data_IF_303539625350
#
_entry.id   IF_303539625350
#
_cell.length_a   1.000
_cell.length_b   1.000
_cell.length_c   1.000
_cell.angle_alpha   90.00
_cell.angle_beta   90.00
_cell.angle_gamma   90.00
#
_symmetry.space_group_name_H-M   'P 1'
#
loop_
_entity.id
_entity.type
_entity.pdbx_description
1 polymer ?
#
# COMPACT_ATOMS: atom_id res chain seq x y z
N UNK A 1 4.23 -25.06 9.97
CA UNK A 1 3.51 -26.20 9.66
C UNK A 1 3.56 -26.78 11.08
N UNK A 2 4.82 -27.48 11.57
CA UNK A 2 5.01 -28.17 12.44
C UNK A 2 3.97 -27.63 14.29
N UNK A 3 4.78 -26.58 14.51
CA UNK A 3 4.53 -25.96 15.41
C UNK A 3 2.68 -25.05 15.43
N UNK A 4 2.34 -24.66 14.06
CA UNK A 4 0.57 -24.63 13.85
C UNK A 4 -0.10 -25.72 14.00
N UNK A 5 0.42 -27.25 13.87
CA UNK A 5 -0.26 -28.35 13.72
C UNK A 5 -0.50 -28.43 15.28
N UNK A 6 0.85 -28.47 16.16
CA UNK A 6 0.89 -28.66 17.92
C UNK A 6 -0.04 -27.76 18.60
N UNK A 7 0.19 -26.51 18.41
CA UNK A 7 -0.53 -25.32 19.08
C UNK A 7 -2.06 -25.61 18.50
N UNK A 8 -2.95 -26.19 17.40
CA UNK A 8 -4.22 -26.45 16.63
C UNK A 8 -5.00 -27.25 17.15
N UNK A 9 -3.46 -28.41 17.49
CA UNK A 9 -4.73 -29.78 18.10
C UNK A 9 -4.49 -29.31 19.20
N UNK A 10 -3.63 -29.18 20.56
CA UNK A 10 -3.38 -28.97 22.17
C UNK A 10 -4.77 -28.22 22.16
N UNK A 11 -4.99 -26.65 21.36
CA UNK A 11 -6.14 -25.77 21.88
C UNK A 11 -7.91 -26.47 21.81
N UNK A 12 -7.62 -27.27 20.46
CA UNK A 12 -8.89 -27.35 19.62
C UNK A 12 -10.16 -27.49 20.92
N UNK A 13 -10.08 -28.08 22.15
CA UNK A 13 -11.24 -28.38 22.96
C UNK A 13 -11.28 -26.73 23.67
N UNK A 14 -10.59 -26.35 23.98
CA UNK A 14 -10.30 -24.56 25.13
C UNK A 14 -11.57 -24.10 24.15
N UNK A 15 -12.85 -23.43 25.06
CA UNK A 15 -13.96 -22.61 24.98
C UNK A 15 -13.24 -21.18 24.97
N UNK A 16 -12.32 -20.91 25.72
CA UNK A 16 -11.70 -19.76 25.91
C UNK A 16 -11.11 -19.08 24.67
N UNK A 17 -10.87 -19.97 23.49
CA UNK A 17 -9.78 -19.54 22.27
C UNK A 17 -11.17 -19.43 21.33
N UNK A 18 -11.50 -18.32 20.75
CA UNK A 18 -12.18 -17.85 19.59
C UNK A 18 -12.05 -17.85 18.16
N UNK A 19 -10.24 -17.76 18.43
CA UNK A 19 -9.88 -17.70 16.87
C UNK A 19 -8.51 -17.56 16.85
N UNK A 20 -7.79 -17.06 15.52
CA UNK A 20 -6.78 -17.04 15.46
C UNK A 20 -5.78 -16.36 14.88
N UNK A 21 -4.59 -15.54 15.13
CA UNK A 21 -3.86 -14.44 14.36
C UNK A 21 -2.83 -16.02 14.05
N UNK A 22 -2.67 -15.47 12.57
CA UNK A 22 -1.44 -15.80 11.67
C UNK A 22 -0.49 -15.25 11.74
N UNK A 23 0.89 -15.94 12.05
CA UNK A 23 1.69 -15.21 12.20
C UNK A 23 2.17 -13.99 12.94
N UNK A 24 3.14 -12.96 12.47
CA UNK A 24 3.09 -11.71 13.18
C UNK A 24 3.55 -10.27 12.17
N UNK A 25 2.79 -9.63 11.21
CA UNK A 25 3.63 -9.19 10.89
C UNK A 25 4.21 -9.01 9.66
N UNK A 26 3.56 -10.50 8.77
CA UNK A 26 4.57 -10.29 7.18
C UNK A 26 4.91 -9.32 6.57
N UNK A 27 6.41 -9.64 6.28
CA UNK A 27 7.01 -8.74 6.10
C UNK A 27 7.65 -6.99 6.77
N UNK A 28 6.69 -6.66 7.64
CA UNK A 28 6.66 -5.71 8.58
C UNK A 28 8.62 -5.05 8.46
N UNK A 29 9.38 -5.63 8.70
CA UNK A 29 10.80 -5.66 9.27
C UNK A 29 11.46 -5.62 7.81
N UNK A 30 10.90 -6.29 6.76
CA UNK A 30 11.49 -6.62 5.63
C UNK A 30 10.94 -7.81 4.96
N UNK A 31 10.73 -7.51 3.85
CA UNK A 31 10.48 -8.72 2.23
C UNK A 31 11.55 -9.22 1.67
N UNK A 32 12.02 -8.72 1.41
CA UNK A 32 13.40 -9.32 0.88
C UNK A 32 14.65 -10.34 1.01
N UNK A 33 14.55 -11.11 -0.11
CA UNK A 33 15.56 -12.17 0.39
C UNK A 33 16.58 -12.86 -0.91
N UNK A 34 18.06 -12.79 -0.83
CA UNK A 34 18.74 -12.74 -1.65
C UNK A 34 19.51 -14.15 -1.70
N UNK A 35 18.82 -15.38 -0.58
CA UNK A 35 19.60 -16.64 -0.47
C UNK A 35 19.56 -17.74 -1.50
N UNK A 36 20.29 -18.18 -1.50
CA UNK A 36 20.15 -19.25 -2.92
C UNK A 36 18.87 -20.00 -3.13
N UNK A 37 18.13 -20.00 -1.47
CA UNK A 37 16.92 -20.92 -1.80
C UNK A 37 16.47 -19.95 -2.31
N UNK A 38 15.99 -18.80 -2.21
CA UNK A 38 14.87 -17.64 -2.68
C UNK A 38 15.38 -17.74 -4.25
N UNK A 39 16.56 -18.10 -4.59
CA UNK A 39 16.67 -17.99 -5.99
C UNK A 39 16.19 -19.30 -6.89
N UNK A 40 16.14 -20.06 -5.79
CA UNK A 40 15.82 -21.84 -6.64
C UNK A 40 14.16 -21.49 -6.59
N UNK A 41 13.47 -21.16 -5.70
CA UNK A 41 11.98 -20.89 -5.57
C UNK A 41 11.59 -19.61 -6.39
N UNK A 42 12.30 -18.63 -6.68
CA UNK A 42 11.86 -17.74 -7.80
C UNK A 42 12.11 -18.09 -9.15
N UNK A 43 12.98 -19.18 -9.36
CA UNK A 43 13.39 -19.72 -10.81
C UNK A 43 12.21 -20.63 -11.29
N UNK A 44 11.58 -21.43 -9.68
CA UNK A 44 10.49 -22.44 -9.89
C UNK A 44 9.41 -21.44 -10.41
N UNK A 45 8.88 -20.78 -9.34
CA UNK A 45 7.95 -19.97 -9.94
C UNK A 45 7.82 -18.94 -11.40
N UNK A 46 9.39 -18.80 -11.82
CA UNK A 46 8.89 -18.44 -13.20
C UNK A 46 8.70 -19.34 -14.40
N UNK A 47 9.40 -20.52 -14.11
CA UNK A 47 9.09 -21.60 -14.73
C UNK A 47 7.62 -22.37 -14.73
N UNK A 48 6.78 -22.46 -13.65
CA UNK A 48 5.22 -22.30 -13.45
C UNK A 48 4.52 -21.18 -13.98
N UNK A 49 4.94 -19.58 -13.88
CA UNK A 49 4.36 -18.77 -14.68
C UNK A 49 4.35 -18.49 -16.20
N UNK A 50 5.63 -18.62 -16.36
CA UNK A 50 5.95 -18.59 -18.32
C UNK A 50 5.67 -20.06 -18.84
N UNK A 51 5.79 -21.15 -17.99
CA UNK A 51 5.94 -22.53 -18.83
C UNK A 51 7.50 -22.70 -19.85
N UNK A 52 8.06 -21.98 -20.46
CA UNK A 52 9.20 -22.01 -21.47
C UNK A 52 9.41 -21.03 -21.44
N UNK A 53 11.31 -21.28 -21.28
CA UNK A 53 11.76 -19.45 -21.22
C UNK A 53 12.08 -18.53 -22.38
N UNK A 54 11.51 -19.26 -23.09
CA UNK A 54 11.21 -18.53 -24.53
C UNK A 54 9.94 -17.38 -24.14
N UNK A 55 9.15 -17.80 -23.28
CA UNK A 55 8.15 -17.01 -22.92
C UNK A 55 8.42 -15.93 -22.07
N UNK A 56 9.50 -16.27 -21.41
CA UNK A 56 10.04 -15.48 -20.05
C UNK A 56 10.71 -14.52 -20.80
N UNK A 57 11.72 -14.55 -22.23
CA UNK A 57 12.53 -13.63 -22.72
C UNK A 57 11.83 -12.81 -23.61
N UNK A 58 10.89 -13.50 -23.64
CA UNK A 58 9.83 -12.11 -24.91
C UNK A 58 9.34 -11.16 -23.84
N UNK A 59 8.67 -11.79 -22.49
CA UNK A 59 8.33 -11.02 -21.37
C UNK A 59 9.23 -9.92 -20.53
N UNK A 60 10.52 -10.36 -20.59
CA UNK A 60 11.40 -9.55 -19.83
C UNK A 60 12.37 -8.97 -21.21
N UNK A 61 11.81 -8.80 -22.51
CA UNK A 61 12.50 -8.48 -23.44
C UNK A 61 13.89 -8.78 -23.33
N UNK A 62 14.38 -9.57 -23.17
CA UNK A 62 15.56 -10.19 -23.25
C UNK A 62 16.52 -10.40 -24.26
N UNK A 63 16.02 -9.93 -25.55
CA UNK A 63 16.86 -9.64 -26.63
C UNK A 63 17.74 -7.92 -26.61
N UNK A 64 16.63 -7.20 -25.65
CA UNK A 64 17.38 -6.12 -25.56
C UNK A 64 18.80 -6.24 -24.49
N UNK A 65 20.10 -5.50 -24.70
CA UNK A 65 21.22 -5.57 -24.38
C UNK A 65 21.46 -7.73 -23.65
N UNK A 66 21.28 -7.99 -24.55
CA UNK A 66 21.38 -9.70 -24.71
C UNK A 66 21.30 -10.37 -23.16
N UNK A 67 20.14 -10.18 -22.74
CA UNK A 67 19.85 -10.44 -21.41
C UNK A 67 19.12 -11.84 -21.93
N UNK A 68 19.00 -12.61 -22.87
CA UNK A 68 17.96 -13.34 -22.77
C UNK A 68 18.61 -14.95 -21.90
N UNK A 69 18.15 -15.73 -21.28
CA UNK A 69 18.43 -16.60 -21.06
C UNK A 69 18.36 -18.19 -21.54
N UNK A 70 18.84 -19.49 -21.65
CA UNK A 70 19.04 -20.45 -22.24
C UNK A 70 18.01 -21.22 -21.79
N UNK A 71 17.84 -21.48 -20.22
CA UNK A 71 17.26 -22.28 -19.23
C UNK A 71 16.70 -21.08 -17.75
N UNK A 72 15.92 -21.80 -17.06
CA UNK A 72 15.59 -20.90 -15.82
C UNK A 72 16.27 -20.98 -14.87
N UNK A 73 17.19 -22.51 -14.87
CA UNK A 73 18.47 -22.39 -13.63
C UNK A 73 19.57 -21.06 -14.45
N UNK A 74 19.56 -20.59 -14.98
CA UNK A 74 20.59 -19.20 -15.47
C UNK A 74 19.71 -18.08 -14.63
N UNK A 75 18.58 -18.48 -14.81
CA UNK A 75 17.85 -16.85 -13.90
C UNK A 75 18.70 -16.15 -12.76
N UNK A 76 19.10 -15.12 -12.80
CA UNK A 76 19.60 -14.36 -11.18
C UNK A 76 18.32 -13.76 -10.44
N UNK A 77 18.95 -13.59 -9.08
CA UNK A 77 17.83 -12.32 -8.38
C UNK A 77 18.32 -10.94 -9.06
N UNK A 78 17.33 -9.64 -9.22
CA UNK A 78 17.39 -8.68 -9.29
C UNK A 78 18.43 -7.73 -7.88
N UNK A 79 19.74 -7.68 -8.28
CA UNK A 79 20.36 -6.97 -7.50
C UNK A 79 20.32 -5.68 -7.62
N UNK A 80 20.58 -4.93 -6.54
CA UNK A 80 20.90 -3.60 -6.79
C UNK A 80 22.42 -3.39 -6.84
N UNK A 81 22.95 -2.57 -7.50
CA UNK A 81 24.30 -2.42 -7.74
C UNK A 81 25.16 -3.36 -9.30
N UNK A 82 23.67 -4.19 -9.71
CA UNK A 82 24.18 -4.78 -10.68
C UNK A 82 24.57 -4.21 -12.19
N UNK A 83 25.93 -4.79 -12.74
CA UNK A 83 26.71 -3.89 -13.91
C UNK A 83 25.52 -2.68 -14.60
N UNK A 84 24.77 -3.56 -14.62
CA UNK A 84 23.61 -2.87 -15.33
C UNK A 84 22.69 -2.63 -15.09
N UNK A 85 21.51 -1.64 -14.79
CA UNK A 85 19.87 -1.66 -14.86
C UNK A 85 19.31 -2.70 -14.77
N UNK A 86 18.64 -3.54 -14.13
CA UNK A 86 17.95 -4.54 -13.99
C UNK A 86 16.42 -3.96 -14.91
N UNK A 87 16.37 -5.54 -15.91
CA UNK A 87 15.34 -4.57 -16.57
C UNK A 87 13.84 -5.09 -15.57
N UNK A 88 12.79 -3.90 -15.93
CA UNK A 88 11.70 -3.79 -15.23
C UNK A 88 10.72 -4.30 -14.77
N UNK A 89 10.29 -5.37 -15.62
CA UNK A 89 9.52 -6.67 -15.68
C UNK A 89 10.31 -7.54 -14.73
N UNK A 90 11.51 -7.82 -15.29
CA UNK A 90 12.19 -8.57 -14.17
C UNK A 90 12.49 -8.07 -12.36
N UNK A 91 12.24 -7.17 -11.83
CA UNK A 91 12.07 -6.49 -10.97
C UNK A 91 10.60 -6.64 -10.36
N UNK A 92 9.53 -6.54 -11.40
CA UNK A 92 7.96 -6.66 -10.81
C UNK A 92 7.82 -8.03 -10.88
N UNK A 93 8.46 -8.88 -11.37
CA UNK A 93 7.99 -10.62 -11.20
C UNK A 93 8.82 -10.88 -9.88
N UNK A 94 9.96 -10.75 -9.24
CA UNK A 94 10.11 -10.65 -8.47
C UNK A 94 9.35 -10.24 -6.88
N UNK A 95 9.03 -9.04 -7.26
CA UNK A 95 8.08 -8.65 -5.74
C UNK A 95 6.77 -9.32 -5.80
N UNK A 96 5.88 -9.57 -7.35
CA UNK A 96 5.23 -10.81 -7.08
C UNK A 96 5.48 -12.06 -6.68
N UNK A 97 6.62 -12.14 -7.07
CA UNK A 97 7.07 -13.54 -6.77
C UNK A 97 7.21 -13.73 -4.74
N UNK A 98 7.81 -13.11 -4.39
CA UNK A 98 7.87 -12.15 -2.90
C UNK A 98 6.44 -11.92 -2.15
N UNK A 99 5.21 -12.08 -2.99
CA UNK A 99 4.24 -11.73 -2.97
C UNK A 99 3.34 -13.31 -2.68
N UNK A 100 3.79 -13.90 -3.85
CA UNK A 100 3.33 -15.03 -4.04
C UNK A 100 3.88 -16.20 -2.67
N UNK A 101 4.97 -16.09 -2.36
CA UNK A 101 5.47 -16.69 -1.29
C UNK A 101 5.25 -16.86 0.03
N UNK A 102 4.76 -15.40 0.51
CA UNK A 102 4.05 -14.72 1.63
C UNK A 102 2.88 -15.19 1.86
N UNK A 103 1.80 -15.09 0.56
CA UNK A 103 0.67 -15.27 0.29
C UNK A 103 0.59 -17.57 1.16
N UNK A 104 1.72 -18.56 0.09
CA UNK A 104 1.33 -19.70 0.57
C UNK A 104 2.28 -20.11 1.96
N UNK A 105 3.04 -19.18 2.75
CA UNK A 105 3.25 -19.25 4.03
C UNK A 105 2.21 -18.96 4.91
N UNK A 106 1.17 -17.76 4.68
CA UNK A 106 -0.01 -17.58 5.06
C UNK A 106 -0.61 -18.88 5.13
N UNK A 107 -1.37 -19.47 3.84
CA UNK A 107 -2.21 -20.45 3.84
C UNK A 107 -1.77 -21.16 4.21
N UNK A 108 -0.50 -22.12 4.33
CA UNK A 108 0.00 -23.38 5.29
C UNK A 108 -0.66 -23.25 6.50
N UNK A 109 -0.85 -22.18 7.04
CA UNK A 109 -1.36 -21.65 8.48
C UNK A 109 -2.84 -21.63 8.60
N UNK A 110 -3.41 -21.13 7.83
CA UNK A 110 -5.28 -21.00 7.41
C UNK A 110 -5.65 -22.59 7.07
N UNK A 111 -5.01 -23.59 6.29
CA UNK A 111 -5.49 -24.87 6.02
C UNK A 111 -5.08 -25.59 7.50
N UNK A 112 -4.08 -25.44 8.19
CA UNK A 112 -4.22 -26.38 9.29
C UNK A 112 -5.06 -25.74 10.77
N UNK A 113 -5.41 -24.53 10.78
CA UNK A 113 -6.08 -24.30 11.85
C UNK A 113 -7.57 -24.46 11.44
N UNK A 114 -8.06 -24.76 10.40
CA UNK A 114 -9.48 -24.53 9.43
C UNK A 114 -9.61 -26.27 9.55
N UNK A 115 -8.88 -26.48 9.53
CA UNK A 115 -8.99 -28.33 9.28
C UNK A 115 -8.97 -28.87 10.67
N UNK A 116 -8.24 -28.08 11.48
CA UNK A 116 -8.34 -28.74 13.46
C UNK A 116 -9.72 -28.20 13.80
N UNK A 117 -10.14 -26.71 13.42
CA UNK A 117 -11.62 -26.33 13.84
C UNK A 117 -12.38 -25.50 12.84
N UNK A 118 -12.95 -25.74 12.16
CA UNK A 118 -13.72 -24.51 11.30
C UNK A 118 -14.63 -23.40 12.25
N UNK A 119 -14.66 -23.47 13.16
CA UNK A 119 -15.97 -22.22 14.20
C UNK A 119 -14.81 -21.35 14.62
N UNK A 120 -13.60 -21.46 14.47
CA UNK A 120 -12.34 -20.51 14.71
C UNK A 120 -12.19 -19.43 13.41
N UNK A 121 -12.07 -18.03 14.23
CA UNK A 121 -11.90 -17.11 12.88
C UNK A 121 -10.46 -17.61 12.55
N UNK A 122 -10.01 -16.85 11.55
CA UNK A 122 -8.72 -16.52 11.00
C UNK A 122 -8.10 -15.45 10.72
N UNK A 123 -7.73 -14.56 11.19
CA UNK A 123 -6.97 -13.38 10.26
C UNK A 123 -5.20 -13.39 10.69
N UNK A 124 -5.04 -11.60 9.82
CA UNK A 124 -3.17 -11.51 10.03
C UNK A 124 -3.44 -10.25 10.57
N UNK A 125 -2.59 -9.56 11.63
CA UNK A 125 -1.96 -8.39 11.37
C UNK A 125 -1.21 -7.97 10.64
N UNK A 126 -1.55 -6.44 9.71
CA UNK A 126 -0.88 -6.33 8.67
C UNK A 126 -0.20 -5.12 9.49
N UNK A 127 1.31 -4.65 9.00
CA UNK A 127 2.08 -3.76 9.31
C UNK A 127 2.37 -2.93 8.41
N UNK A 128 3.50 -2.89 7.53
CA UNK A 128 3.98 -3.21 6.72
C UNK A 128 3.53 -3.81 5.43
N UNK A 129 2.81 -2.89 4.10
CA UNK A 129 2.10 -3.68 3.18
C UNK A 129 3.12 -3.78 1.83
N UNK A 130 4.56 -4.12 1.96
CA UNK A 130 5.52 -4.03 1.07
C UNK A 130 5.17 -5.47 0.89
N UNK A 131 5.35 -6.06 -1.22
CA UNK A 131 4.61 -7.52 -1.02
C UNK A 131 4.43 -8.02 -0.45
N UNK A 132 2.80 -7.67 0.02
CA UNK A 132 1.98 -8.21 0.41
C UNK A 132 0.71 -8.11 -0.92
N UNK A 133 0.08 -9.00 -1.71
CA UNK A 133 -1.20 -8.42 -3.05
C UNK A 133 -2.28 -9.35 -2.32
N UNK A 134 -2.58 -7.98 -1.68
CA UNK A 134 -4.60 -8.32 -0.45
C UNK A 134 -5.33 -8.45 -1.97
N UNK A 135 -5.52 -8.38 -3.46
CA UNK A 135 -5.97 -8.85 -4.40
C UNK A 135 -5.58 -10.23 -5.08
N UNK A 136 -4.55 -10.55 -5.21
CA UNK A 136 -4.33 -11.93 -4.86
C UNK A 136 -4.87 -13.12 -4.11
N UNK A 137 -4.04 -13.83 -3.62
CA UNK A 137 -4.29 -15.08 -2.86
C UNK A 137 -4.19 -14.49 -1.28
N UNK A 138 -3.10 -14.15 -1.27
CA UNK A 138 -3.32 -13.56 0.67
C UNK A 138 -4.30 -13.44 1.28
N UNK A 139 -5.05 -12.84 0.61
CA UNK A 139 -6.67 -11.98 1.63
C UNK A 139 -7.51 -13.06 1.67
N UNK A 140 -7.82 -14.38 0.77
CA UNK A 140 -8.50 -14.89 0.15
C UNK A 140 -9.49 -16.24 0.93
N UNK A 141 -8.30 -16.59 2.25
CA UNK A 141 -9.03 -17.56 3.11
C UNK A 141 -8.88 -17.43 4.54
N UNK A 142 -8.42 -15.45 5.24
CA UNK A 142 -8.92 -14.82 6.21
C UNK A 142 -10.48 -14.75 6.46
N UNK A 143 -11.08 -14.31 7.49
CA UNK A 143 -12.24 -14.27 7.56
C UNK A 143 -12.43 -12.43 7.60
N UNK A 144 -11.20 -11.99 8.17
CA UNK A 144 -11.18 -10.11 7.99
C UNK A 144 -9.60 -10.27 8.36
N UNK A 145 -8.85 -9.11 7.89
CA UNK A 145 -7.82 -8.53 7.72
C UNK A 145 -7.74 -7.49 9.49
N UNK A 146 -6.41 -7.43 10.42
CA UNK A 146 -6.31 -7.18 10.85
C UNK A 146 -5.20 -6.22 10.43
N UNK A 147 -4.89 -4.59 11.14
CA UNK A 147 -3.98 -3.60 10.55
C UNK A 147 -3.38 -2.92 12.18
N UNK A 148 -2.10 -2.83 12.20
CA UNK A 148 -1.61 -2.21 13.15
C UNK A 148 -1.57 -1.06 12.69
N UNK A 149 -1.42 -0.17 14.22
CA UNK A 149 -1.76 1.67 13.54
C UNK A 149 -0.94 2.16 14.82
N UNK A 150 0.23 3.12 13.86
CA UNK A 150 0.92 3.53 14.90
C UNK A 150 1.43 5.17 14.38
N UNK A 151 0.48 5.43 14.80
CA UNK A 151 0.28 7.27 13.67
C UNK A 151 1.35 8.37 13.91
N UNK A 152 1.88 8.21 15.10
CA UNK A 152 3.08 8.85 15.90
C UNK A 152 4.25 8.65 15.05
N UNK A 153 4.39 7.33 14.89
CA UNK A 153 5.83 6.75 14.19
C UNK A 153 5.32 6.94 12.54
N UNK A 154 4.50 7.16 11.73
CA UNK A 154 4.63 6.81 10.75
C UNK A 154 4.59 8.16 10.18
N UNK A 155 4.03 9.88 11.04
CA UNK A 155 4.67 10.60 10.93
C UNK A 155 5.29 11.21 10.68
N UNK A 156 6.14 11.00 11.77
CA UNK A 156 8.03 11.43 12.27
C UNK A 156 8.77 10.57 11.37
N UNK A 157 8.27 9.07 10.94
CA UNK A 157 9.58 8.08 9.93
C UNK A 157 9.38 8.99 8.43
N UNK A 158 7.64 9.52 8.29
CA UNK A 158 7.80 9.63 6.54
C UNK A 158 7.83 11.37 6.75
N UNK A 159 7.73 12.11 7.89
CA UNK A 159 7.73 13.78 7.88
C UNK A 159 6.75 14.42 7.20
N UNK A 160 5.44 13.34 6.87
CA UNK A 160 4.34 13.79 6.32
C UNK A 160 3.74 15.05 6.98
N UNK A 161 4.04 15.18 7.97
CA UNK A 161 3.16 16.14 8.62
C UNK A 161 1.46 15.77 9.05
N UNK A 162 0.78 15.92 10.33
CA UNK A 162 -0.21 16.04 10.74
C UNK A 162 -0.89 14.19 10.86
N UNK A 163 -0.38 13.87 11.75
CA UNK A 163 -0.76 12.11 12.55
C UNK A 163 -2.17 12.25 12.04
N UNK A 164 -3.31 12.69 12.54
CA UNK A 164 -4.51 12.58 12.32
C UNK A 164 -5.03 12.09 10.79
N UNK A 165 -4.57 12.88 9.90
CA UNK A 165 -4.30 12.71 8.49
C UNK A 165 -3.86 11.50 7.93
N UNK A 166 -2.30 11.14 8.56
CA UNK A 166 -1.61 9.63 8.21
C UNK A 166 -2.26 8.52 8.73
N UNK A 167 -3.26 8.92 10.23
CA UNK A 167 -3.81 7.67 10.44
C UNK A 167 -4.72 7.41 9.85
N UNK A 168 -5.59 8.51 9.43
CA UNK A 168 -6.95 8.04 8.69
C UNK A 168 -6.49 7.58 6.99
N UNK A 169 -5.74 7.60 6.51
CA UNK A 169 -4.96 7.25 4.83
C UNK A 169 -4.72 5.90 5.53
N UNK A 170 -3.84 5.38 6.58
CA UNK A 170 -3.82 4.28 6.65
C UNK A 170 -4.52 3.22 6.84
N UNK A 171 -5.92 3.61 7.70
CA UNK A 171 -6.67 2.89 8.21
C UNK A 171 -7.69 2.80 6.65
N UNK A 172 -8.01 3.75 6.17
CA UNK A 172 -9.06 3.70 4.88
C UNK A 172 -7.99 2.88 3.74
N UNK A 173 -6.47 3.23 3.42
CA UNK A 173 -6.12 1.92 2.90
C UNK A 173 -6.22 0.25 2.95
N UNK A 174 -6.23 0.10 4.31
CA UNK A 174 -6.41 -1.26 4.82
C UNK A 174 -8.31 -1.36 4.42
N UNK A 175 -9.54 -0.77 4.83
CA UNK A 175 -9.97 -0.66 4.49
C UNK A 175 -10.90 -0.66 2.79
N UNK A 176 -9.99 -0.59 2.32
CA UNK A 176 -10.53 -0.54 1.05
C UNK A 176 -10.09 -2.09 0.22
N UNK A 177 -9.73 -2.61 0.77
CA UNK A 177 -9.29 -3.93 0.97
C UNK A 177 -10.36 -4.95 1.06
N UNK A 178 -10.59 -4.70 2.34
CA UNK A 178 -11.18 -5.61 3.50
C UNK A 178 -12.76 -5.92 3.93
N UNK A 179 -12.79 -3.98 3.35
CA UNK A 179 -14.26 -3.75 4.46
C UNK A 179 -13.61 -3.71 5.74
N UNK A 180 -14.90 -3.74 6.58
CA UNK A 180 -14.68 -3.87 7.68
C UNK A 180 -13.42 -4.59 8.37
N UNK A 181 -12.62 -4.32 9.75
CA UNK A 181 -11.41 -4.97 9.66
C UNK A 181 -11.26 -4.68 11.11
N UNK A 182 -10.00 -5.54 11.76
CA UNK A 182 -9.50 -5.12 13.59
C UNK A 182 -8.58 -4.36 13.35
N UNK A 183 -8.05 -3.78 14.56
CA UNK A 183 -7.11 -3.05 14.33
C UNK A 183 -6.16 -3.73 16.38
N UNK A 184 -5.42 -5.07 15.65
CA UNK A 184 -4.88 -5.68 16.66
C UNK A 184 -3.63 -4.62 17.57
N UNK A 185 -3.16 -3.59 16.99
CA UNK A 185 -1.82 -2.70 17.77
C UNK A 185 -2.05 -1.51 17.44
N UNK A 186 -3.02 -0.99 18.56
CA UNK A 186 -3.08 0.73 18.53
C UNK A 186 -2.09 1.09 19.06
N UNK A 187 -1.70 1.81 19.10
CA UNK A 187 -0.27 2.68 19.73
C UNK A 187 -1.18 3.42 20.91
N UNK A 188 -0.69 2.85 22.36
CA UNK A 188 -0.97 3.13 23.58
C UNK A 188 -0.30 4.50 23.99
N UNK A 189 0.86 4.60 24.05
CA UNK A 189 1.92 5.35 24.06
C UNK A 189 3.28 6.03 23.43
N UNK A 190 4.37 6.18 24.06
CA UNK A 190 5.15 6.01 23.81
C UNK A 190 6.24 5.08 23.23
N UNK A 191 6.51 4.30 22.20
CA UNK A 191 7.12 3.34 21.66
C UNK A 191 8.46 3.97 20.98
N UNK A 192 9.32 2.90 21.46
CA UNK A 192 11.04 3.09 20.68
C UNK A 192 11.36 1.82 21.03
N UNK A 193 12.03 1.18 19.89
CA UNK A 193 13.52 0.37 19.46
C UNK A 193 14.95 1.22 19.30
N UNK A 194 15.82 0.53 19.72
CA UNK A 194 17.49 1.09 19.56
C UNK A 194 17.25 1.87 18.06
N UNK A 195 16.78 2.32 17.32
CA UNK A 195 17.23 2.74 16.35
C UNK A 195 15.80 4.16 15.81
N UNK A 196 14.69 3.87 16.65
CA UNK A 196 13.63 5.28 16.69
C UNK A 196 12.70 5.22 17.51
N UNK A 197 12.46 6.29 18.11
CA UNK A 197 10.98 6.40 18.90
C UNK A 197 9.54 7.06 18.27
N UNK A 198 8.63 7.18 18.64
CA UNK A 198 7.68 7.40 18.77
C UNK A 198 7.23 8.95 19.55
N UNK A 199 6.73 10.10 18.99
CA UNK A 199 6.17 10.93 20.18
C UNK A 199 5.07 9.90 21.02
N UNK A 200 5.35 10.43 22.68
CA UNK A 200 4.49 10.32 23.26
C UNK A 200 2.80 10.95 23.09
N UNK A 201 2.11 9.62 23.06
CA UNK A 201 0.52 10.60 22.68
C UNK A 201 0.23 11.44 24.06
N UNK A 202 -0.05 12.77 24.11
CA UNK A 202 -0.79 13.49 24.67
C UNK A 202 -2.32 13.14 25.62
N UNK A 203 -2.30 13.78 26.62
CA UNK A 203 -3.74 13.30 27.73
C UNK A 203 -5.07 13.31 26.32
N UNK A 204 -5.66 12.36 26.13
CA UNK A 204 -6.56 12.32 25.42
C UNK A 204 -6.77 11.88 23.62
N UNK A 205 -5.41 11.72 23.41
CA UNK A 205 -5.13 11.39 22.24
C UNK A 205 -5.00 9.70 22.38
N UNK A 206 -4.50 8.84 23.07
CA UNK A 206 -4.86 7.56 23.02
C UNK A 206 -6.47 7.47 22.79
N UNK A 207 -7.60 7.85 23.15
CA UNK A 207 -8.87 7.83 23.02
C UNK A 207 -8.86 8.39 21.51
N UNK A 208 -8.69 8.98 20.97
CA UNK A 208 -8.89 10.36 19.82
C UNK A 208 -8.40 9.03 18.82
N UNK A 209 -7.44 8.36 18.86
CA UNK A 209 -6.62 7.63 17.98
C UNK A 209 -7.83 6.41 17.90
N UNK A 210 -8.31 5.76 19.20
CA UNK A 210 -9.41 4.54 18.85
C UNK A 210 -10.35 4.72 18.07
N UNK A 211 -11.09 6.11 18.18
CA UNK A 211 -12.10 6.23 17.73
C UNK A 211 -12.17 6.81 16.16
N UNK A 212 -10.88 7.03 16.34
CA UNK A 212 -10.54 7.56 14.56
C UNK A 212 -10.67 5.87 13.77
N UNK A 213 -9.96 5.06 14.55
CA UNK A 213 -9.92 3.66 14.10
C UNK A 213 -11.25 3.06 13.89
N UNK A 214 -12.24 3.25 14.40
CA UNK A 214 -13.57 2.94 14.86
C UNK A 214 -14.24 3.45 13.70
N UNK A 215 -14.01 4.94 13.74
CA UNK A 215 -14.55 5.86 12.61
C UNK A 215 -14.70 5.69 10.53
N UNK A 216 -13.01 4.88 10.81
CA UNK A 216 -12.87 4.43 9.88
C UNK A 216 -13.13 2.89 9.68
N UNK A 217 -13.72 2.40 10.41
CA UNK A 217 -14.84 0.92 9.79
C UNK A 217 -13.69 -0.44 11.10
N UNK A 218 -13.00 0.38 11.97
CA UNK A 218 -12.75 -1.25 12.84
C UNK A 218 -13.51 -1.46 13.76
N UNK A 219 -13.86 -2.58 13.28
CA UNK A 219 -15.08 -3.66 14.15
C UNK A 219 -14.60 -4.18 15.63
N UNK A 220 -12.80 -3.86 16.15
CA UNK A 220 -12.37 -4.15 17.27
C UNK A 220 -11.11 -3.20 17.25
N UNK A 221 -10.37 -2.67 18.83
CA UNK A 221 -9.72 -2.22 18.53
C UNK A 221 -8.94 -2.97 19.80
N UNK A 222 -7.78 -3.31 19.88
CA UNK A 222 -6.45 -3.44 21.06
C UNK A 222 -5.63 -2.85 20.82
N UNK A 223 -5.32 -2.45 22.17
CA UNK A 223 -3.77 -1.59 22.28
C UNK A 223 -2.48 -2.45 22.20
N UNK A 224 -1.69 -2.38 21.64
CA UNK A 224 -0.44 -2.94 21.66
C UNK A 224 0.21 -2.15 22.78
N UNK A 225 0.56 -3.11 24.20
CA UNK A 225 0.41 -4.04 24.75
C UNK A 225 0.05 -3.43 25.92
N UNK A 226 -0.39 -4.79 26.52
CA UNK A 226 -1.09 -4.84 28.01
C UNK A 226 0.12 -4.12 29.29
N UNK A 227 1.29 -5.08 29.01
CA UNK A 227 2.52 -4.11 30.25
C UNK A 227 3.22 -4.13 29.21
N UNK A 228 4.40 -3.09 29.25
CA UNK A 228 5.38 -3.02 28.90
C UNK A 228 6.64 -4.21 29.08
N UNK A 229 7.40 -4.39 28.17
CA UNK A 229 8.28 -5.54 28.39
C UNK A 229 9.83 -4.91 29.44
N UNK A 230 10.19 -5.07 30.18
CA UNK A 230 11.15 -5.32 31.19
C UNK A 230 13.02 -5.28 30.54
N UNK A 231 12.68 -6.49 29.04
CA UNK A 231 13.88 -6.71 28.83
C UNK A 231 13.66 -6.79 26.94
N UNK A 232 14.53 -6.95 26.10
CA UNK A 232 14.37 -6.84 24.71
C UNK A 232 14.36 -5.67 23.91
N UNK A 233 13.96 -5.95 22.81
CA UNK A 233 14.42 -4.85 21.72
C UNK A 233 13.06 -3.60 21.76
N UNK A 234 12.13 -3.76 23.15
CA UNK A 234 10.98 -2.85 23.31
C UNK A 234 10.76 -2.75 24.19
N UNK A 235 12.15 -2.64 25.26
CA UNK A 235 11.56 -1.86 26.70
C UNK A 235 10.68 -0.67 26.89
N UNK A 236 11.28 0.15 26.02
CA UNK A 236 10.38 1.28 25.95
C UNK A 236 8.78 1.02 25.18
N UNK A 237 8.67 0.29 24.37
CA UNK A 237 7.51 -0.03 23.88
C UNK A 237 6.37 0.24 24.95
N UNK A 238 5.88 1.34 25.43
CA UNK A 238 5.12 1.34 26.53
C UNK A 238 3.17 0.40 26.52
N UNK A 239 2.63 -0.15 27.04
CA UNK A 239 1.73 -0.61 26.78
C UNK A 239 0.72 -0.08 27.94
N UNK A 240 -1.20 -0.65 28.36
CA UNK A 240 -2.21 0.30 28.64
C UNK A 240 -1.42 0.28 30.42
N UNK A 241 -0.58 -0.33 30.66
CA UNK A 241 0.13 0.03 32.09
C UNK A 241 1.72 0.45 32.03
N UNK A 242 1.93 0.99 33.26
CA UNK A 242 3.22 0.83 33.02
C UNK A 242 4.28 -0.28 33.58
N UNK A 243 5.81 0.17 33.29
CA UNK A 243 6.72 -1.09 33.89
C UNK A 243 6.31 -1.40 35.37
N UNK A 244 6.05 -0.59 35.99
CA UNK A 244 5.77 -0.83 37.59
C UNK A 244 4.03 -1.38 37.75
N UNK A 245 3.80 -1.72 36.65
CA UNK A 245 2.41 -2.35 37.23
C UNK A 245 1.28 -1.83 37.39
N UNK A 246 1.58 -0.06 37.81
CA UNK A 246 0.54 0.94 38.01
C UNK A 246 -0.50 1.26 37.09
N UNK A 247 -1.72 1.46 37.14
CA UNK A 247 -3.18 2.22 36.23
C UNK A 247 -2.37 3.57 36.03
N UNK A 248 -1.97 4.11 34.75
CA UNK A 248 -2.72 5.25 35.33
C UNK A 248 -3.28 5.90 34.05
N UNK A 249 -3.32 7.36 33.76
CA UNK A 249 -3.95 7.65 32.39
C UNK A 249 -3.79 6.88 31.46
N UNK A 250 -3.10 6.09 31.20
CA UNK A 250 -3.05 5.16 29.79
C UNK A 250 -4.08 3.96 30.02
N UNK A 251 -4.11 3.84 31.04
CA UNK A 251 -5.10 2.79 31.90
C UNK A 251 -6.41 3.35 31.47
N UNK A 252 -6.86 4.60 32.30
CA UNK A 252 -8.06 5.29 32.55
C UNK A 252 -8.29 5.66 31.33
N UNK A 253 -7.75 6.40 30.42
CA UNK A 253 -8.41 6.73 28.62
C UNK A 253 -8.52 5.16 27.89
N UNK A 254 -8.16 4.26 28.11
CA UNK A 254 -8.49 2.94 27.90
C UNK A 254 -9.45 2.25 28.25
N UNK A 255 -10.01 2.53 29.55
CA UNK A 255 -11.06 2.01 30.32
C UNK A 255 -11.79 2.68 29.75
N UNK A 256 -11.67 4.32 29.34
CA UNK A 256 -12.97 5.17 29.07
C UNK A 256 -13.28 4.70 27.97
N UNK A 257 -12.01 4.54 26.48
CA UNK A 257 -12.74 4.43 25.43
C UNK A 257 -13.52 2.79 25.47
N UNK A 258 -13.16 1.79 26.15
CA UNK A 258 -13.68 0.55 26.47
C UNK A 258 -15.17 0.56 26.75
N UNK A 259 -15.45 1.59 28.19
CA UNK A 259 -17.02 1.82 28.35
C UNK A 259 -17.85 2.79 27.39
N UNK A 260 -17.20 3.40 26.45
CA UNK A 260 -18.16 4.40 25.65
C UNK A 260 -18.57 3.50 24.65
N UNK A 261 -17.36 2.51 24.20
CA UNK A 261 -18.10 2.21 22.95
C UNK A 261 -18.78 0.85 23.22
N UNK A 262 -18.34 0.30 24.21
CA UNK A 262 -19.19 -1.01 24.75
C UNK A 262 -20.68 -0.22 24.82
N UNK A 263 -21.36 0.94 25.16
CA UNK A 263 -22.46 1.62 25.14
C UNK A 263 -22.98 1.83 23.59
N UNK A 264 -22.27 2.55 22.49
CA UNK A 264 -22.62 2.47 21.53
C UNK A 264 -22.49 1.09 20.36
N UNK A 265 -21.91 0.06 20.81
CA UNK A 265 -21.20 -1.52 20.15
C UNK A 265 -22.77 -1.45 18.99
N UNK A 266 -23.92 -1.67 19.85
CA UNK A 266 -24.92 -2.05 18.97
C UNK A 266 -25.59 -0.74 17.85
N UNK A 267 -25.10 0.51 17.99
CA UNK A 267 -25.39 1.12 16.81
C UNK A 267 -24.40 1.13 15.67
N UNK A 268 -22.78 0.52 16.27
CA UNK A 268 -21.93 0.90 15.14
C UNK A 268 -21.61 -0.59 14.37
N UNK A 269 -21.35 -1.30 15.44
CA UNK A 269 -20.33 -2.96 14.82
C UNK A 269 -21.35 -3.70 13.61
N UNK A 270 -20.69 -3.58 12.69
CA UNK A 270 -20.76 -3.81 11.18
C UNK A 270 -21.59 -3.10 10.45
N UNK A 271 -21.44 -1.97 10.60
CA UNK A 271 -21.82 -0.37 9.79
C UNK A 271 -20.58 -0.39 8.79
N UNK A 272 -20.99 0.17 8.09
CA UNK A 272 -19.60 0.92 6.90
C UNK A 272 -19.44 2.08 6.82
N UNK A 273 -18.46 2.12 6.16
CA UNK A 273 -18.02 3.42 6.40
C UNK A 273 -18.60 4.16 4.71
N UNK A 274 -19.31 5.13 4.75
CA UNK A 274 -19.81 6.13 3.79
C UNK A 274 -18.55 6.71 2.84
N UNK A 275 -18.57 6.28 1.76
CA UNK A 275 -17.67 7.14 0.46
C UNK A 275 -18.48 7.50 -0.45
N UNK A 276 -18.09 8.68 -0.84
CA UNK A 276 -18.95 10.30 -1.98
C UNK A 276 -17.66 9.85 -2.76
N UNK A 277 -16.15 9.85 -2.70
CA UNK A 277 -15.00 9.65 -3.70
C UNK A 277 -14.44 8.50 -3.30
N UNK A 278 -14.25 7.76 -4.03
CA UNK A 278 -12.87 6.22 -4.36
C UNK A 278 -11.79 7.21 -4.71
N UNK A 279 -10.78 6.15 -4.28
CA UNK A 279 -9.43 6.75 -4.80
C UNK A 279 -9.08 5.17 -5.05
N UNK A 280 -8.32 4.88 -6.23
CA UNK A 280 -8.04 3.89 -6.86
C UNK A 280 -6.58 3.35 -6.30
N UNK A 281 -5.38 4.06 -5.17
CA UNK A 281 -4.87 4.36 -5.03
C UNK A 281 -3.99 3.17 -4.41
N UNK A 282 -4.34 2.52 -4.47
CA UNK A 282 -3.35 1.18 -3.78
C UNK A 282 -3.10 -0.66 -4.80
N UNK A 283 -3.74 -0.77 -5.79
CA UNK A 283 -3.54 -1.57 -6.57
C UNK A 283 -1.58 -2.17 -6.10
N UNK A 284 -1.65 -3.65 -6.34
CA UNK A 284 0.06 -3.45 -6.23
C UNK A 284 0.60 -3.67 -7.18
N UNK A 285 0.25 -4.41 -8.53
CA UNK A 285 1.34 -4.18 -9.66
C UNK A 285 1.33 -2.73 -10.00
N UNK A 286 0.29 -1.92 -9.99
CA UNK A 286 0.65 -0.59 -10.54
C UNK A 286 1.84 0.00 -9.30
N UNK A 287 1.79 -0.02 -8.33
CA UNK A 287 2.77 0.09 -7.22
C UNK A 287 4.14 0.08 -7.69
N UNK A 288 4.36 -1.63 -7.66
CA UNK A 288 5.43 -2.23 -8.49
C UNK A 288 6.21 -1.54 -9.34
N UNK A 289 4.83 -1.45 -10.91
CA UNK A 289 5.32 -1.41 -11.61
C UNK A 289 6.09 0.36 -11.94
N UNK A 290 5.07 0.67 -11.27
CA UNK A 290 5.78 2.61 -11.08
C UNK A 290 7.36 2.57 -10.44
N UNK A 291 7.06 1.49 -9.04
CA UNK A 291 8.47 1.47 -8.68
C UNK A 291 9.64 1.29 -9.69
N UNK A 292 9.80 0.34 -10.51
CA UNK A 292 10.40 -0.38 -10.84
C UNK A 292 11.03 0.79 -12.40
N UNK A 293 9.78 1.89 -12.60
CA UNK A 293 10.69 3.24 -13.57
C UNK A 293 9.67 4.79 -13.18
N UNK A 294 9.82 5.02 -12.32
CA UNK A 294 8.90 6.27 -11.95
C UNK A 294 8.70 7.13 -12.79
N UNK A 295 9.84 7.57 -13.71
CA UNK A 295 10.18 9.05 -14.28
C UNK A 295 9.63 10.39 -13.49
N UNK A 296 9.85 9.96 -12.18
CA UNK A 296 9.94 11.35 -11.41
C UNK A 296 8.52 12.08 -10.91
N UNK A 297 7.45 10.90 -11.74
CA UNK A 297 6.44 10.96 -10.85
C UNK A 297 6.03 10.53 -9.73
N UNK A 298 4.93 10.99 -9.02
CA UNK A 298 4.72 10.79 -7.43
C UNK A 298 4.11 9.27 -7.77
N UNK A 299 4.31 8.25 -7.08
CA UNK A 299 3.67 6.94 -6.94
C UNK A 299 2.01 6.78 -6.67
N UNK A 300 0.99 6.21 -7.22
CA UNK A 300 0.00 5.99 -7.31
C UNK A 300 -0.60 6.14 -5.73
N UNK A 301 0.15 5.54 -4.52
CA UNK A 301 -0.40 5.64 -3.03
C UNK A 301 0.28 7.48 -2.53
N UNK A 302 1.35 7.77 -3.16
CA UNK A 302 1.64 9.14 -2.25
C UNK A 302 1.27 10.36 -3.37
N UNK A 303 0.14 10.15 -4.56
CA UNK A 303 -0.39 11.05 -5.11
C UNK A 303 -1.99 10.93 -4.50
N UNK A 304 -2.30 9.55 -3.92
CA UNK A 304 -3.76 9.41 -3.52
C UNK A 304 -3.70 10.30 -2.28
N UNK A 305 -2.24 9.67 -1.45
CA UNK A 305 -1.92 10.75 -0.20
C UNK A 305 -2.40 11.89 -0.25
N UNK A 306 -2.44 12.93 -1.78
CA UNK A 306 -2.42 14.10 -1.89
C UNK A 306 -4.00 14.39 -1.64
N UNK A 307 -4.46 13.86 -2.42
CA UNK A 307 -5.67 14.21 -2.48
C UNK A 307 -6.55 13.54 -1.22
N UNK A 308 -6.17 12.52 -0.59
CA UNK A 308 -6.75 11.97 0.66
C UNK A 308 -6.92 12.89 1.90
N UNK A 309 -5.27 13.69 2.02
CA UNK A 309 -5.57 14.58 3.00
C UNK A 309 -6.12 16.04 2.51
N UNK A 310 -6.29 16.37 1.33
CA UNK A 310 -7.32 17.45 0.88
C UNK A 310 -8.52 17.17 1.64
N UNK A 311 -9.71 15.76 1.39
CA UNK A 311 -10.55 15.61 1.68
C UNK A 311 -10.59 15.29 3.22
N UNK A 312 -9.66 15.09 4.03
CA UNK A 312 -10.04 15.10 5.09
C UNK A 312 -10.12 16.22 5.95
N UNK A 313 -9.40 17.34 5.09
CA UNK A 313 -9.16 18.65 6.02
C UNK A 313 -10.69 19.30 5.31
N UNK A 314 -11.57 19.03 4.48
CA UNK A 314 -12.26 19.63 3.80
C UNK A 314 -13.55 18.86 4.46
N UNK A 315 -13.33 17.43 5.09
CA UNK A 315 -14.48 17.38 5.47
C UNK A 315 -15.44 15.92 4.56
N UNK A 316 -14.68 15.97 3.41
CA UNK A 316 -15.33 15.50 2.11
C UNK A 316 -15.17 14.04 2.14
N UNK A 317 -16.38 12.82 2.22
CA UNK A 317 -16.33 11.64 2.22
C UNK A 317 -15.55 10.78 1.17
N UNK A 318 -14.22 10.49 1.94
CA UNK A 318 -13.28 9.74 0.83
C UNK A 318 -12.72 8.45 1.26
N UNK A 319 -12.44 7.70 0.26
CA UNK A 319 -11.67 5.94 0.57
C UNK A 319 -11.30 5.35 -0.29
N UNK A 320 -10.51 4.52 -0.43
CA UNK A 320 -9.68 3.55 -1.12
C UNK A 320 -10.83 2.61 -1.83
N UNK A 321 -10.95 2.51 -2.91
CA UNK A 321 -11.57 1.66 -3.65
C UNK A 321 -10.70 1.23 -4.92
N UNK A 322 -11.58 -0.17 -5.64
CA UNK A 322 -10.66 -0.72 -6.71
C UNK A 322 -11.99 -0.61 -8.00
N UNK A 323 -11.72 -0.23 -9.12
CA UNK A 323 -12.40 -0.70 -9.88
C UNK A 323 -13.25 -1.40 -10.49
N UNK A 324 -13.25 -2.81 -9.61
CA UNK A 324 -13.81 -3.80 -9.81
C UNK A 324 -14.67 -4.02 -8.80
N UNK A 325 -14.91 -3.40 -7.58
CA UNK A 325 -15.55 -3.14 -6.49
C UNK A 325 -16.92 -2.76 -6.91
N UNK A 326 -17.96 -2.34 -6.35
CA UNK A 326 -19.11 -1.44 -6.47
C UNK A 326 -19.11 -0.29 -6.15
N UNK A 327 -18.81 0.40 -7.41
CA UNK A 327 -18.98 2.01 -7.66
C UNK A 327 -20.01 2.54 -7.44
N UNK A 328 -21.33 1.83 -7.08
CA UNK A 328 -22.99 2.51 -7.73
C UNK A 328 -22.91 3.57 -6.30
N UNK A 329 -22.40 3.83 -5.23
CA UNK A 329 -22.29 4.94 -4.66
C UNK A 329 -21.58 5.86 -4.42
N UNK A 330 -20.74 6.27 -5.08
CA UNK A 330 -19.64 6.93 -5.24
C UNK A 330 -20.59 8.06 -6.12
N UNK A 331 -19.79 9.05 -6.22
CA UNK A 331 -20.06 10.58 -6.72
C UNK A 331 -18.89 10.43 -7.72
N UNK A 332 -17.99 10.32 -7.36
CA UNK A 332 -16.92 10.64 -8.20
C UNK A 332 -15.10 9.16 -7.59
N UNK A 333 -14.56 8.95 -8.79
CA UNK A 333 -13.48 8.30 -8.49
C UNK A 333 -12.07 8.72 -9.51
N UNK A 334 -11.33 8.32 -8.34
CA UNK A 334 -10.07 8.98 -8.70
C UNK A 334 -8.66 7.69 -8.95
N UNK A 335 -8.22 7.73 -10.15
CA UNK A 335 -7.02 6.58 -10.36
C UNK A 335 -5.96 7.37 -10.71
N UNK A 336 -4.96 7.61 -9.38
CA UNK A 336 -3.75 8.11 -9.97
C UNK A 336 -2.71 7.42 -10.08
N UNK A 337 -2.46 7.43 -11.64
CA UNK A 337 -1.70 7.48 -12.63
C UNK A 337 -1.35 5.65 -12.64
N UNK A 338 -2.16 5.09 -12.93
CA UNK A 338 -2.38 3.40 -13.23
C UNK A 338 -1.80 2.86 -14.28
N UNK A 339 -0.21 2.85 -14.53
CA UNK A 339 0.30 2.48 -15.28
C UNK A 339 -0.50 0.94 -16.03
N UNK A 340 -0.36 -0.03 -15.38
CA UNK A 340 -1.17 -1.24 -16.10
C UNK A 340 -2.49 -1.18 -16.24
N UNK A 341 -3.27 -1.14 -17.06
CA UNK A 341 -4.60 -0.67 -17.44
C UNK A 341 -5.44 -2.39 -18.08
N UNK A 342 -6.56 -2.75 -17.72
CA UNK A 342 -7.26 -3.43 -18.57
C UNK A 342 -8.56 -3.16 -19.05
N UNK A 343 -8.99 -3.66 -20.03
CA UNK A 343 -10.01 -3.06 -20.61
C UNK A 343 -11.52 -3.44 -19.87
N UNK A 344 -11.40 -4.47 -19.11
CA UNK A 344 -12.68 -5.39 -17.91
C UNK A 344 -12.70 -4.04 -17.12
N UNK A 345 -11.49 -2.54 -16.62
CA UNK A 345 -12.22 -1.86 -15.72
C UNK A 345 -12.51 -0.79 -16.52
N UNK A 346 -12.36 -0.45 -17.98
CA UNK A 346 -12.98 0.66 -18.54
C UNK A 346 -14.41 0.22 -18.86
N UNK A 347 -14.69 -1.07 -19.06
CA UNK A 347 -16.01 -1.09 -18.78
C UNK A 347 -17.08 -0.74 -17.37
N UNK A 348 -16.51 -1.62 -16.57
CA UNK A 348 -16.89 -0.39 -15.08
C UNK A 348 -17.03 0.94 -14.95
N UNK A 349 -16.15 1.32 -15.21
CA UNK A 349 -15.35 3.17 -14.91
C UNK A 349 -16.41 3.96 -15.98
N UNK A 350 -16.55 2.95 -16.94
CA UNK A 350 -17.53 3.81 -18.37
C UNK A 350 -19.10 3.77 -18.21
N UNK A 351 -19.36 2.70 -17.21
CA UNK A 351 -20.95 2.18 -16.73
C UNK A 351 -21.07 3.46 -15.87
N UNK A 352 -20.40 3.67 -15.01
CA UNK A 352 -20.03 4.47 -13.70
C UNK A 352 -19.82 5.67 -14.41
N UNK A 353 -19.58 6.55 -15.30
CA UNK A 353 -19.48 7.85 -15.88
C UNK A 353 -20.80 8.11 -16.45
N UNK A 354 -21.18 6.98 -17.10
CA UNK A 354 -22.72 7.19 -18.10
C UNK A 354 -23.93 7.12 -16.87
N UNK A 355 -23.68 6.44 -15.52
CA UNK A 355 -24.60 7.13 -14.24
C UNK A 355 -24.44 8.10 -13.66
N UNK A 356 -24.00 9.18 -13.99
CA UNK A 356 -23.35 10.07 -13.75
C UNK A 356 -22.33 10.32 -13.00
N UNK A 357 -21.72 9.65 -12.92
CA UNK A 357 -20.16 9.21 -11.55
C UNK A 357 -19.06 10.28 -12.54
N UNK A 358 -18.21 10.89 -12.10
CA UNK A 358 -17.32 11.75 -12.73
C UNK A 358 -16.13 10.72 -12.15
N UNK A 359 -15.26 10.73 -13.16
CA UNK A 359 -13.75 9.78 -13.46
C UNK A 359 -12.73 10.98 -13.74
N UNK A 360 -12.00 10.60 -13.03
CA UNK A 360 -10.33 11.11 -12.86
C UNK A 360 -9.22 10.57 -13.17
N UNK A 361 -8.83 11.07 -14.19
CA UNK A 361 -7.60 9.88 -14.54
C UNK A 361 -6.13 10.77 -14.14
N UNK A 362 -5.62 10.43 -13.59
CA UNK A 362 -3.87 10.88 -13.57
C UNK A 362 -3.43 10.25 -14.71
N UNK A 363 -2.06 10.74 -15.26
CA UNK A 363 -1.42 10.98 -16.24
C UNK A 363 -0.95 9.48 -15.97
N UNK A 364 -0.23 9.33 -17.13
CA UNK A 364 0.26 7.66 -17.99
C UNK A 364 -0.65 6.59 -17.50
N UNK A 365 -1.79 6.71 -17.39
CA UNK A 365 -2.64 5.52 -16.86
C UNK A 365 -2.87 5.22 -18.36
N UNK A 366 -2.52 3.91 -18.32
CA UNK A 366 -2.85 2.73 -19.12
C UNK A 366 -1.61 2.96 -20.52
N UNK A 367 -0.73 2.90 -20.04
CA UNK A 367 0.70 3.25 -20.35
C UNK A 367 1.50 1.78 -21.08
N UNK A 368 0.74 0.97 -19.95
CA UNK A 368 1.57 -0.26 -19.55
C UNK A 368 0.93 -2.15 -19.92
N UNK A 369 1.05 -2.34 -20.34
CA UNK A 369 0.58 -3.72 -20.22
C UNK A 369 0.55 -4.51 -19.06
N UNK A 370 0.21 -5.99 -18.87
CA UNK A 370 0.72 -7.29 -17.74
C UNK A 370 1.96 -7.09 -17.27
N UNK A 371 2.88 -7.41 -18.33
CA UNK A 371 4.39 -7.62 -18.83
C UNK A 371 5.28 -6.35 -17.94
N UNK A 372 4.75 -5.25 -18.13
CA UNK A 372 5.43 -3.88 -17.93
C UNK A 372 5.51 -3.34 -18.87
N UNK A 373 5.30 -3.95 -20.44
CA UNK A 373 5.69 -3.46 -22.14
C UNK A 373 5.21 -1.91 -22.13
N UNK A 374 5.64 -1.20 -22.01
CA UNK A 374 5.11 0.01 -22.88
C UNK A 374 4.27 -0.28 -24.05
N UNK A 375 2.47 -0.11 -24.04
CA UNK A 375 1.80 -0.48 -24.88
C UNK A 375 2.22 0.06 -26.30
N UNK A 376 2.14 -1.05 -27.47
CA UNK A 376 2.46 -0.33 -28.95
C UNK A 376 1.44 0.27 -29.28
N UNK A 377 -0.17 0.29 -28.92
CA UNK A 377 -0.75 1.86 -29.57
C UNK A 377 -0.83 2.81 -28.80
N UNK A 378 -1.52 3.87 -29.67
CA UNK A 378 -1.00 5.53 -28.80
C UNK A 378 -1.66 4.97 -27.46
N UNK A 379 -1.17 5.68 -26.58
CA UNK A 379 -1.18 5.91 -25.06
C UNK A 379 -2.87 6.43 -25.29
N UNK A 380 -3.78 6.11 -24.28
CA UNK A 380 -3.62 5.36 -22.98
C UNK A 380 -4.24 3.88 -23.70
N UNK A 381 -4.02 3.64 -25.34
CA UNK A 381 -4.99 2.29 -25.43
C UNK A 381 -5.95 2.99 -26.10
N UNK A 382 -6.84 1.95 -26.66
CA UNK A 382 -8.21 2.50 -27.40
C UNK A 382 -9.22 2.53 -26.45
N UNK A 383 -9.13 1.79 -25.88
CA UNK A 383 -10.68 1.65 -24.90
C UNK A 383 -10.44 2.81 -23.68
N UNK A 384 -9.58 3.61 -23.55
CA UNK A 384 -9.03 4.18 -22.35
C UNK A 384 -9.52 5.60 -23.08
N UNK A 385 -8.95 5.16 -24.27
CA UNK A 385 -8.98 6.57 -25.00
C UNK A 385 -10.48 7.02 -25.67
N UNK A 386 -10.89 6.17 -25.74
CA UNK A 386 -12.57 6.15 -25.96
C UNK A 386 -13.35 6.90 -25.04
N UNK A 387 -13.22 6.14 -23.88
CA UNK A 387 -13.68 6.71 -22.54
C UNK A 387 -13.53 8.17 -22.10
N UNK A 388 -11.87 8.88 -22.30
CA UNK A 388 -11.78 9.98 -22.09
C UNK A 388 -11.47 11.30 -22.64
N UNK A 389 -11.78 10.55 -24.60
CA UNK A 389 -11.76 11.76 -25.34
C UNK A 389 -10.57 12.29 -25.49
N UNK A 390 -9.28 11.72 -25.20
CA UNK A 390 -8.34 11.90 -25.40
C UNK A 390 -7.20 10.80 -26.35
N UNK A 391 -6.06 11.60 -26.64
CA UNK A 391 -4.59 10.35 -26.73
C UNK A 391 -3.90 11.08 -26.48
N UNK A 392 -2.44 10.53 -25.88
CA UNK A 392 -0.81 11.04 -25.64
C UNK A 392 -0.16 11.07 -26.57
N UNK A 393 -0.13 12.04 -26.94
CA UNK A 393 1.43 12.71 -28.05
C UNK A 393 2.77 11.86 -27.59
N UNK A 394 3.17 12.68 -26.92
CA UNK A 394 4.32 12.69 -26.14
C UNK A 394 4.19 12.82 -24.37
N UNK A 395 5.34 12.06 -23.69
CA UNK A 395 5.39 12.47 -22.59
C UNK A 395 6.31 12.42 -21.65
N UNK A 396 6.79 13.00 -20.34
CA UNK A 396 8.11 13.24 -19.99
C UNK A 396 8.27 13.82 -18.70
N UNK A 397 9.33 13.67 -18.01
CA UNK A 397 9.83 14.47 -16.97
C UNK A 397 10.28 15.68 -16.98
N UNK A 398 9.47 16.86 -15.86
CA UNK A 398 9.73 17.99 -16.03
C UNK A 398 10.54 18.58 -14.48
N UNK A 399 10.99 19.62 -14.25
CA UNK A 399 11.56 19.51 -12.62
C UNK A 399 10.62 20.64 -12.41
N UNK A 400 10.27 20.01 -10.43
CA UNK A 400 9.12 20.90 -9.99
C UNK A 400 10.10 22.60 -10.04
N UNK A 401 8.74 23.51 -9.69
CA UNK A 401 9.00 24.81 -9.63
C UNK A 401 10.36 25.26 -9.06
N UNK A 402 10.97 25.09 -7.65
CA UNK A 402 11.73 25.05 -6.46
C UNK A 402 12.72 23.84 -6.92
N UNK A 403 12.72 23.05 -8.35
CA UNK A 403 13.63 21.88 -7.84
C UNK A 403 14.92 22.15 -8.77
N UNK A 404 15.97 21.61 -7.98
CA UNK A 404 17.58 21.15 -8.60
C UNK A 404 17.63 21.06 -9.77
N UNK A 405 16.69 20.62 -10.70
CA UNK A 405 16.84 19.68 -12.22
C UNK A 405 16.14 18.39 -11.99
N UNK A 406 16.68 17.96 -13.12
CA UNK A 406 16.07 16.48 -13.45
C UNK A 406 16.37 15.23 -12.39
N UNK A 407 17.61 15.46 -12.02
CA UNK A 407 18.98 13.97 -11.62
C UNK A 407 18.72 15.27 -9.92
N UNK A 408 19.04 14.12 -9.09
CA UNK A 408 19.73 14.16 -7.76
C UNK A 408 21.18 14.23 -8.38
N UNK A 409 21.84 14.85 -8.24
CA UNK A 409 23.22 15.34 -8.49
C UNK A 409 24.00 14.62 -7.31
N UNK A 410 24.93 13.64 -6.95
CA UNK A 410 25.81 13.08 -6.09
C UNK A 410 27.09 14.01 -6.23
N UNK A 411 27.45 14.66 -4.92
CA UNK A 411 28.56 15.43 -5.21
C UNK A 411 29.89 15.45 -6.18
N UNK A 412 29.92 15.62 -7.29
CA UNK A 412 30.84 15.81 -8.52
C UNK A 412 32.27 16.66 -7.82
N UNK A 413 32.42 17.37 -7.18
CA UNK A 413 33.16 18.04 -6.34
C UNK A 413 33.03 18.18 -4.61
N UNK A 414 33.86 17.87 -3.63
CA UNK A 414 34.30 17.51 -2.46
C UNK A 414 33.14 17.95 -1.82
N UNK A 415 33.05 17.23 -0.54
CA UNK A 415 32.24 17.25 0.63
C UNK A 415 31.54 18.34 1.38
N UNK A 416 32.26 19.12 0.92
CA UNK A 416 32.04 20.87 1.68
C UNK A 416 32.05 21.90 0.53
N UNK A 417 31.71 21.53 -0.92
CA UNK A 417 31.27 22.59 -1.88
C UNK A 417 29.61 23.07 -1.92
N UNK A 418 29.17 23.72 -1.37
CA UNK A 418 27.95 24.49 -1.38
C UNK A 418 27.61 25.20 -2.75
N UNK A 419 27.09 24.06 -3.87
CA UNK A 419 26.94 24.68 -5.11
C UNK A 419 25.65 25.66 -4.95
N UNK A 420 25.93 26.81 -5.65
CA UNK A 420 24.64 27.52 -6.14
C UNK A 420 23.83 26.59 -6.88
N UNK A 421 22.84 26.77 -6.16
CA UNK A 421 21.72 25.73 -6.65
C UNK A 421 21.10 27.12 -7.80
N UNK A 422 20.67 26.52 -8.98
CA UNK A 422 20.85 27.49 -9.75
C UNK A 422 18.94 26.68 -10.45
N UNK A 423 17.65 27.64 -10.24
CA UNK A 423 16.17 26.72 -10.98
C UNK A 423 16.77 26.04 -12.33
N UNK A 424 15.80 24.98 -12.23
CA UNK A 424 16.27 24.18 -13.51
C UNK A 424 15.46 24.79 -14.80
N UNK A 425 16.03 25.01 -15.83
CA UNK A 425 15.36 26.01 -17.13
C UNK A 425 14.30 25.41 -17.23
N UNK A 426 13.88 23.94 -17.09
CA UNK A 426 12.99 23.15 -17.43
C UNK A 426 11.37 23.65 -16.84
N UNK A 427 11.52 24.21 -15.63
CA UNK A 427 10.26 24.66 -14.39
C UNK A 427 10.51 25.98 -15.16
N UNK A 428 10.91 26.82 -16.05
CA UNK A 428 10.18 28.00 -16.59
C UNK A 428 8.98 28.08 -17.12
N UNK A 429 8.85 26.32 -17.88
CA UNK A 429 7.75 26.29 -18.65
C UNK A 429 6.35 26.02 -18.05
N UNK A 430 5.57 27.17 -18.76
CA UNK A 430 4.31 26.95 -17.67
C UNK A 430 3.16 27.07 -18.62
N UNK A 431 2.25 26.06 -18.02
CA UNK A 431 1.08 26.16 -19.10
C UNK A 431 -0.31 26.43 -18.69
N UNK A 432 -1.24 26.91 -18.83
CA UNK A 432 -2.62 27.42 -18.46
C UNK A 432 -3.49 26.84 -18.67
N UNK A 433 -4.08 25.97 -17.90
CA UNK A 433 -5.81 24.98 -17.86
C UNK A 433 -6.41 25.77 -17.57
N UNK A 434 -7.24 25.64 -18.71
CA UNK A 434 -8.95 26.16 -17.95
C UNK A 434 -9.72 24.47 -17.61
N UNK A 435 -9.61 24.66 -16.31
CA UNK A 435 -10.77 23.65 -15.62
C UNK A 435 -11.60 23.82 -15.38
N UNK A 436 -13.03 23.28 -15.49
CA UNK A 436 -14.41 24.39 -15.37
C UNK A 436 -14.45 25.68 -15.50
N UNK A 437 -14.57 26.67 -14.53
CA UNK A 437 -14.88 28.19 -14.43
C UNK A 437 -13.42 28.64 -13.94
N UNK A 438 -11.95 27.96 -13.87
CA UNK A 438 -11.10 28.30 -13.35
C UNK A 438 -10.19 28.20 -14.20
N UNK A 439 -8.97 29.32 -14.05
CA UNK A 439 -7.63 29.66 -14.99
C UNK A 439 -6.78 28.72 -13.69
N UNK A 440 -5.76 27.74 -14.04
CA UNK A 440 -4.84 27.10 -13.21
C UNK A 440 -3.75 26.83 -13.97
N UNK A 441 -2.61 27.77 -13.43
CA UNK A 441 -1.16 27.69 -14.12
C UNK A 441 -0.48 26.49 -14.11
N UNK A 442 -0.41 25.43 -14.01
CA UNK A 442 0.25 24.18 -14.07
C UNK A 442 1.80 24.67 -14.13
N UNK A 443 2.67 24.55 -13.74
CA UNK A 443 4.04 23.78 -13.66
C UNK A 443 4.45 22.31 -12.88
N UNK A 444 4.27 21.36 -14.64
CA UNK A 444 5.15 20.64 -14.86
C UNK A 444 4.03 18.95 -14.50
N UNK A 445 3.39 18.21 -15.08
CA UNK A 445 4.30 17.13 -15.44
C UNK A 445 3.30 17.32 -17.28
N UNK A 446 4.38 17.32 -18.15
CA UNK A 446 3.84 16.79 -19.72
C UNK A 446 2.95 15.24 -20.21
N UNK A 447 1.61 15.19 -20.46
CA UNK A 447 1.45 14.51 -21.77
C UNK A 447 1.01 15.03 -22.72
N UNK A 448 1.37 15.09 -23.39
CA UNK A 448 0.68 16.41 -24.49
C UNK A 448 -0.80 15.22 -25.22
N UNK A 449 -1.75 15.98 -24.49
CA UNK A 449 -2.91 15.33 -24.92
C UNK A 449 -3.90 15.96 -25.97
N UNK A 450 -4.07 15.06 -26.95
CA UNK A 450 -4.71 16.01 -28.35
C UNK A 450 -6.35 14.73 -27.54
N UNK A 451 -7.09 16.16 -27.54
CA UNK A 451 -8.51 16.18 -27.50
C UNK A 451 -9.19 16.21 -28.52
#
# INVERSE_FOLDING_TARGET
KRITKAMAEHYRGNSHIIGWQTDNELNTSGSLSYGPVTLAEFQAFLKDKYKTIAALNDAWGGNFWATAYDDFDQVVLPLDYAPAPVGPTHVVDYHRFLAFVTARFQHDQVLILRTTNPDWFVFHNLGNLDDIDLRGEFSTDLDFLGFDIYPFMDDEKQRIGGVGEAQALRLDICRGFTGNFIVPEQQSGFGAQPNFSTLTPEPGEMRRMAYTSVARGADGVMFFRWRPAHFGAEIYWMGIIDHDDIPRRRYDEAKQFAGEVTALKDKILGTHVRMDLGIAGSDFDNQEMHRSYPIGLPSPQDDAMLLHRYCYRHNIACGFIHPEDDLSKLKALYVPHWLKWTDAWTARIEAFAKAGGTVILGGRTGSRDVNNHVIRETSPGKALSALAGITVEEFGRLTPVDGDGLFAHGGRFGVNTVRKKLPATSASRQYVLKIGNAQVTAAHLYELLKV
#
